data_IF_439193989205
#
_entry.id   IF_439193989205
#
_cell.length_a   1.000
_cell.length_b   1.000
_cell.length_c   1.000
_cell.angle_alpha   90.00
_cell.angle_beta   90.00
_cell.angle_gamma   90.00
#
_symmetry.space_group_name_H-M   'P 1'
#
loop_
_entity.id
_entity.type
_entity.pdbx_description
1 polymer ?
#
# COMPACT_ATOMS: atom_id res chain seq x y z
N UNK A 1 -18.65 21.25 22.61
CA UNK A 1 -18.88 20.08 21.34
C UNK A 1 -17.42 19.99 20.86
N UNK A 2 -16.09 19.74 21.10
CA UNK A 2 -14.90 19.93 20.44
C UNK A 2 -14.61 18.78 20.23
N UNK A 3 -14.94 18.92 18.99
CA UNK A 3 -14.50 17.83 17.69
C UNK A 3 -13.33 17.16 17.80
N UNK A 4 -13.16 16.22 18.65
CA UNK A 4 -11.42 16.05 18.57
C UNK A 4 -10.94 15.69 16.97
N UNK A 5 -10.23 16.45 16.90
CA UNK A 5 -9.33 16.05 15.20
C UNK A 5 -8.57 15.15 15.85
N UNK A 6 -9.20 13.57 15.54
CA UNK A 6 -8.21 12.34 15.91
C UNK A 6 -7.20 12.64 14.02
N UNK A 7 -6.17 12.93 14.03
CA UNK A 7 -5.13 13.24 13.48
C UNK A 7 -4.38 11.91 13.49
N UNK A 8 -5.27 10.64 12.82
CA UNK A 8 -4.72 9.39 12.64
C UNK A 8 -3.08 9.44 11.99
N UNK A 9 -2.54 9.46 12.56
CA UNK A 9 -1.01 9.22 11.72
C UNK A 9 -0.83 7.70 11.51
N UNK A 10 -1.53 7.71 10.20
CA UNK A 10 -1.10 6.40 9.25
C UNK A 10 0.65 6.41 8.77
N UNK A 11 1.33 5.52 9.72
CA UNK A 11 2.93 5.78 9.85
C UNK A 11 3.60 5.81 8.21
N UNK A 12 2.50 4.88 7.79
CA UNK A 12 3.37 4.52 6.58
C UNK A 12 2.41 4.98 5.32
N UNK A 13 3.17 6.05 4.49
CA UNK A 13 2.66 7.11 3.65
C UNK A 13 2.64 6.61 2.59
N UNK A 14 1.76 6.36 1.18
CA UNK A 14 1.54 5.69 0.28
C UNK A 14 2.63 5.37 -0.50
N UNK A 15 3.67 6.38 -0.33
CA UNK A 15 5.07 6.45 -1.30
C UNK A 15 5.99 4.73 -0.68
N UNK A 16 5.89 5.36 0.64
CA UNK A 16 6.78 4.04 1.23
C UNK A 16 6.18 2.60 0.99
N UNK A 17 5.18 2.31 1.30
CA UNK A 17 4.53 1.53 0.68
C UNK A 17 4.61 1.17 -0.68
N UNK A 18 4.53 1.67 -1.67
CA UNK A 18 4.67 2.00 -3.09
C UNK A 18 6.31 1.28 -2.92
N UNK A 19 7.15 1.80 -2.95
CA UNK A 19 8.70 1.54 -3.09
C UNK A 19 8.68 -0.32 -2.39
N UNK A 20 8.10 -0.37 -1.27
CA UNK A 20 8.17 -1.64 -0.68
C UNK A 20 7.65 -3.21 -1.66
N UNK A 21 6.19 -2.37 -2.11
CA UNK A 21 5.22 -3.27 -3.45
C UNK A 21 6.01 -3.71 -4.50
N UNK A 22 7.14 -2.54 -5.22
CA UNK A 22 7.42 -2.13 -6.24
C UNK A 22 8.35 -3.30 -6.04
N UNK A 23 9.69 -2.96 -5.06
CA UNK A 23 11.10 -4.44 -4.73
C UNK A 23 10.56 -5.75 -4.86
N UNK A 24 9.66 -6.06 -4.15
CA UNK A 24 8.58 -7.28 -4.18
C UNK A 24 7.94 -7.55 -5.54
N UNK A 25 7.09 -6.75 -6.58
CA UNK A 25 6.89 -7.24 -7.88
C UNK A 25 8.49 -7.52 -8.34
N UNK A 26 9.44 -6.87 -8.59
CA UNK A 26 10.69 -7.31 -9.14
C UNK A 26 11.13 -8.37 -8.81
N UNK A 27 11.66 -8.84 -7.20
CA UNK A 27 11.53 -9.68 -6.80
C UNK A 27 10.68 -10.80 -7.23
N UNK A 28 9.82 -10.87 -7.32
CA UNK A 28 8.92 -11.72 -7.96
C UNK A 28 8.67 -12.29 -9.09
N UNK A 29 8.88 -11.36 -10.35
CA UNK A 29 8.71 -11.82 -11.79
C UNK A 29 10.09 -11.64 -12.14
N UNK A 30 11.14 -11.29 -11.60
CA UNK A 30 12.83 -11.11 -12.13
C UNK A 30 12.86 -9.98 -13.05
N UNK A 31 11.76 -9.21 -12.79
CA UNK A 31 12.10 -7.67 -13.96
C UNK A 31 12.28 -6.72 -13.46
N UNK A 32 13.26 -6.07 -13.56
CA UNK A 32 13.87 -5.25 -12.81
C UNK A 32 13.16 -3.77 -13.50
N UNK A 33 12.48 -3.89 -14.44
CA UNK A 33 11.49 -3.09 -15.31
C UNK A 33 9.97 -3.14 -14.83
N UNK A 34 9.58 -3.90 -13.71
CA UNK A 34 8.36 -3.83 -13.22
C UNK A 34 8.18 -2.74 -12.30
N UNK A 35 7.05 -1.86 -12.39
CA UNK A 35 6.38 -0.81 -12.19
C UNK A 35 5.18 -1.14 -11.24
N UNK A 36 5.42 -0.43 -10.13
CA UNK A 36 4.16 -0.07 -9.42
C UNK A 36 3.25 0.92 -9.64
N UNK A 37 2.10 1.74 -9.59
CA UNK A 37 1.04 2.63 -10.44
C UNK A 37 1.06 3.26 -8.80
N UNK A 38 0.21 4.56 -9.14
CA UNK A 38 -0.59 4.94 -7.87
C UNK A 38 -1.29 3.73 -6.92
N UNK A 39 -0.35 4.21 -5.35
CA UNK A 39 -1.31 3.03 -4.39
C UNK A 39 -2.27 3.87 -3.31
N UNK A 40 -3.77 3.17 -3.15
CA UNK A 40 -4.76 3.85 -2.36
C UNK A 40 -5.13 2.98 -2.06
N UNK A 41 -5.53 3.55 -0.52
CA UNK A 41 -6.12 2.83 0.57
C UNK A 41 -7.64 3.41 0.53
N UNK A 42 -8.43 2.55 0.34
CA UNK A 42 -10.27 2.70 1.14
C UNK A 42 -9.78 2.99 2.01
N UNK A 43 -10.60 4.21 3.11
CA UNK A 43 -10.59 5.27 3.94
C UNK A 43 -10.39 4.48 5.29
N UNK A 44 -9.08 4.69 5.95
CA UNK A 44 -9.05 3.53 7.27
C UNK A 44 -10.00 3.92 8.39
N UNK A 45 -11.08 3.10 8.54
CA UNK A 45 -12.33 3.19 9.34
C UNK A 45 -11.70 2.03 10.40
N UNK A 46 -10.35 2.52 11.19
CA UNK A 46 -9.98 2.10 12.59
C UNK A 46 -10.39 0.13 12.46
N UNK A 47 -10.22 -0.66 11.66
CA UNK A 47 -10.16 -2.16 11.82
C UNK A 47 -9.16 -2.91 11.01
N UNK A 48 -7.92 -3.08 11.80
CA UNK A 48 -7.21 -4.08 11.48
C UNK A 48 -6.35 -4.74 10.29
N UNK A 49 -6.85 -4.38 9.07
CA UNK A 49 -6.55 -4.64 7.86
C UNK A 49 -6.81 -3.24 6.96
N UNK A 50 -5.56 -3.05 6.80
CA UNK A 50 -4.84 -2.06 4.89
C UNK A 50 -5.28 -2.88 4.21
N UNK A 51 -6.04 -2.33 3.20
CA UNK A 51 -6.49 -3.32 1.83
C UNK A 51 -5.24 -1.76 0.71
N UNK A 52 -4.67 -2.18 0.39
CA UNK A 52 -3.93 -1.01 -0.50
C UNK A 52 -4.58 -1.63 -2.24
N UNK A 53 -5.10 -0.69 -3.28
CA UNK A 53 -5.51 -0.93 -4.44
C UNK A 53 -4.13 -0.42 -5.55
N UNK A 54 -3.43 -0.77 -6.06
CA UNK A 54 -2.57 -0.70 -6.90
C UNK A 54 -2.66 -1.39 -8.52
N UNK A 55 -2.25 -0.64 -9.37
CA UNK A 55 -1.76 -0.81 -10.82
C UNK A 55 -0.52 -1.64 -10.79
N UNK A 56 -0.21 -2.71 -11.51
CA UNK A 56 1.36 -3.26 -11.53
C UNK A 56 1.51 -3.71 -12.96
N UNK A 57 2.24 -3.25 -13.38
CA UNK A 57 2.97 -3.75 -14.74
C UNK A 57 4.41 -4.09 -14.86
N UNK A 58 4.66 -5.70 -15.35
CA UNK A 58 5.96 -6.04 -15.46
C UNK A 58 5.98 -6.67 -16.68
N UNK A 59 7.21 -6.92 -17.60
CA UNK A 59 7.29 -7.72 -18.85
C UNK A 59 6.84 -9.00 -19.32
N UNK A 60 5.78 -9.39 -17.97
CA UNK A 60 4.99 -10.49 -18.95
C UNK A 60 3.34 -10.68 -18.52
N UNK A 61 3.11 -8.75 -18.28
CA UNK A 61 1.29 -8.31 -18.26
C UNK A 61 1.23 -7.31 -17.55
N UNK A 62 0.45 -6.95 -17.17
CA UNK A 62 -0.31 -5.79 -16.31
C UNK A 62 -1.75 -6.21 -15.99
N UNK A 63 -1.92 -5.28 -14.69
CA UNK A 63 -3.55 -5.83 -14.06
C UNK A 63 -3.57 -4.67 -12.78
N UNK A 64 -4.50 -5.11 -12.30
CA UNK A 64 -5.03 -4.46 -10.81
C UNK A 64 -5.32 -5.51 -10.16
N UNK A 65 -4.38 -4.76 -8.93
CA UNK A 65 -4.30 -6.16 -7.86
C UNK A 65 -4.90 -5.36 -6.41
N UNK A 66 -4.75 -6.10 -5.26
CA UNK A 66 -5.30 -6.02 -4.03
C UNK A 66 -4.09 -6.31 -2.90
N UNK A 67 -3.28 -5.36 -2.18
CA UNK A 67 -2.55 -6.28 -0.95
C UNK A 67 -3.36 -5.75 -0.19
N UNK A 68 -3.08 -6.82 0.86
CA UNK A 68 -3.74 -6.94 2.49
C UNK A 68 -2.59 -6.81 3.21
N UNK A 69 -2.14 -5.50 3.98
CA UNK A 69 -1.10 -5.50 4.98
C UNK A 69 -1.55 -5.44 6.26
N UNK A 70 -0.99 -6.17 7.13
CA UNK A 70 -1.08 -6.26 8.31
C UNK A 70 -0.58 -4.38 9.04
N UNK A 71 -1.32 -3.97 9.87
CA UNK A 71 -1.49 -2.77 10.39
C UNK A 71 -0.10 -2.43 10.31
N UNK A 72 0.73 -1.40 11.04
CA UNK A 72 1.59 -1.06 11.76
C UNK A 72 2.11 -1.15 13.15
N UNK A 73 2.70 -2.21 13.30
CA UNK A 73 2.90 -2.02 14.86
C UNK A 73 3.53 -1.11 15.59
N UNK A 74 3.55 -0.42 14.76
CA UNK A 74 3.81 1.00 16.00
C UNK A 74 2.73 1.84 16.39
N UNK A 75 1.31 1.68 15.86
CA UNK A 75 0.26 1.82 17.06
C UNK A 75 0.41 1.35 17.89
N UNK A 76 0.72 1.25 18.69
CA UNK A 76 1.10 1.05 20.65
C UNK A 76 1.02 2.35 21.57
#
# INVERSE_FOLDING_TARGET
MSDEMNVVKTSRTPEELRGRLQAWLVATTDDPDAVIGPVSSPESNGMSSESLFFDATWKEGSGSFVARVAPAASDV
#
